data_IF_375607710832
#
_entry.id   IF_375607710832
#
_cell.length_a   1.000
_cell.length_b   1.000
_cell.length_c   1.000
_cell.angle_alpha   90.00
_cell.angle_beta   90.00
_cell.angle_gamma   90.00
#
_symmetry.space_group_name_H-M   'P 1'
#
loop_
_entity.id
_entity.type
_entity.pdbx_description
1 polymer ?
#
# COMPACT_ATOMS: atom_id res chain seq x y z
N UNK A 1 -15.81 14.82 5.81
CA UNK A 1 -14.76 14.45 6.64
C UNK A 1 -14.67 13.07 6.24
N UNK A 2 -13.07 12.84 5.89
CA UNK A 2 -12.95 10.89 6.03
C UNK A 2 -12.06 10.52 7.26
N UNK A 3 -13.00 9.98 8.21
CA UNK A 3 -11.64 8.81 9.62
C UNK A 3 -11.33 7.88 9.21
N UNK A 4 -9.90 7.64 9.43
CA UNK A 4 -9.08 6.54 8.88
C UNK A 4 -9.23 5.55 9.83
N UNK A 5 -10.07 4.25 9.02
CA UNK A 5 -10.31 2.88 10.00
C UNK A 5 -8.60 2.51 10.68
N UNK A 6 -7.23 2.43 9.58
CA UNK A 6 -6.46 1.98 9.46
C UNK A 6 -5.37 2.49 10.95
N UNK A 7 -5.81 3.71 10.93
CA UNK A 7 -5.33 4.42 12.53
C UNK A 7 -6.07 4.65 13.52
N UNK A 8 -6.35 3.86 14.21
CA UNK A 8 -7.13 3.89 15.63
C UNK A 8 -6.76 3.36 16.89
N UNK A 9 -6.91 4.53 17.50
CA UNK A 9 -5.76 4.20 18.73
C UNK A 9 -6.28 2.86 19.51
N UNK A 10 -5.12 2.23 20.20
CA UNK A 10 -4.97 0.91 20.74
C UNK A 10 -6.12 1.11 21.70
N UNK A 11 -6.78 -0.23 21.44
CA UNK A 11 -7.89 -0.63 22.48
C UNK A 11 -9.73 0.39 22.34
N UNK A 12 -9.45 1.14 21.25
CA UNK A 12 -10.87 1.79 21.15
C UNK A 12 -11.43 1.13 19.48
N UNK A 13 -12.85 1.15 19.56
CA UNK A 13 -13.25 0.82 18.69
C UNK A 13 -13.22 1.54 17.43
N UNK A 14 -13.38 1.70 16.34
CA UNK A 14 -13.23 2.51 14.90
C UNK A 14 -14.85 3.19 15.12
N UNK A 15 -16.01 2.53 14.90
CA UNK A 15 -16.83 3.17 15.06
C UNK A 15 -17.35 3.98 15.97
N UNK A 16 -16.64 3.68 17.20
CA UNK A 16 -16.70 4.77 18.29
C UNK A 16 -15.86 6.00 18.49
N UNK A 17 -14.77 5.93 17.66
CA UNK A 17 -14.11 7.04 16.93
C UNK A 17 -14.53 7.84 16.18
N UNK A 18 -15.31 7.40 14.92
CA UNK A 18 -16.33 7.68 14.13
C UNK A 18 -17.14 8.90 14.71
N UNK A 19 -18.22 8.21 15.44
CA UNK A 19 -19.01 8.85 16.15
C UNK A 19 -18.65 10.13 16.95
N UNK A 20 -17.58 9.47 17.63
CA UNK A 20 -17.04 10.83 18.72
C UNK A 20 -16.40 11.87 17.31
N UNK A 21 -16.04 11.51 16.54
CA UNK A 21 -15.37 12.47 15.58
C UNK A 21 -16.99 13.48 15.27
N UNK A 22 -17.86 12.79 14.65
CA UNK A 22 -19.16 13.62 14.01
C UNK A 22 -19.72 14.47 15.07
N UNK A 23 -19.95 13.84 16.50
CA UNK A 23 -19.97 15.19 17.86
C UNK A 23 -19.18 16.46 17.90
N UNK A 24 -17.81 15.90 17.54
CA UNK A 24 -16.78 17.19 18.08
C UNK A 24 -17.52 17.75 16.77
N UNK A 25 -17.57 17.60 15.10
CA UNK A 25 -17.47 18.45 13.88
C UNK A 25 -19.41 18.83 14.63
N UNK A 26 -19.66 18.58 14.89
CA UNK A 26 -21.31 19.80 15.17
C UNK A 26 -20.50 20.33 16.35
N UNK A 27 -20.10 20.44 17.46
CA UNK A 27 -19.76 21.37 18.32
C UNK A 27 -18.77 22.46 17.76
N UNK A 28 -17.93 21.96 17.06
CA UNK A 28 -17.19 23.26 17.04
C UNK A 28 -17.02 23.70 15.59
N UNK A 29 -17.88 23.21 14.27
CA UNK A 29 -17.94 23.60 13.18
C UNK A 29 -18.97 24.20 13.03
N UNK A 30 -20.35 23.38 13.19
CA UNK A 30 -21.75 24.37 12.88
C UNK A 30 -22.42 25.28 13.54
N UNK A 31 -21.79 25.55 14.68
CA UNK A 31 -21.55 26.58 15.50
C UNK A 31 -21.63 28.18 14.46
N UNK A 32 -20.19 27.68 13.46
CA UNK A 32 -19.53 28.91 12.77
C UNK A 32 -20.66 29.43 11.62
N UNK A 33 -21.14 28.39 10.89
CA UNK A 33 -21.47 28.69 9.63
C UNK A 33 -22.95 28.04 9.47
N UNK A 34 -23.87 28.60 8.78
CA UNK A 34 -25.13 27.86 7.87
C UNK A 34 -24.70 26.49 7.30
N UNK A 35 -25.08 25.73 7.86
CA UNK A 35 -24.70 23.96 7.58
C UNK A 35 -25.59 23.35 7.97
N UNK A 36 -25.62 22.37 6.97
CA UNK A 36 -26.71 20.94 7.24
C UNK A 36 -25.34 19.94 7.01
N UNK A 37 -25.98 19.09 8.40
CA UNK A 37 -25.19 17.81 8.15
C UNK A 37 -25.58 16.49 7.55
N UNK A 38 -25.36 15.47 6.89
CA UNK A 38 -25.33 14.13 6.80
C UNK A 38 -24.14 13.05 7.10
N UNK A 39 -24.65 12.36 7.04
CA UNK A 39 -23.68 11.13 7.21
C UNK A 39 -23.75 10.24 5.94
N UNK A 40 -22.81 9.95 5.18
CA UNK A 40 -23.06 9.34 3.65
C UNK A 40 -21.98 8.76 3.48
N UNK A 41 -21.96 6.76 3.14
CA UNK A 41 -20.93 6.22 3.20
C UNK A 41 -19.58 6.21 4.40
N UNK A 42 -19.47 6.21 5.47
CA UNK A 42 -19.28 6.17 6.84
C UNK A 42 -18.32 7.80 6.72
N UNK A 43 -18.74 8.88 6.19
CA UNK A 43 -18.31 10.24 5.94
C UNK A 43 -19.12 11.02 6.38
N UNK A 44 -18.77 12.12 7.42
CA UNK A 44 -19.51 13.08 7.54
C UNK A 44 -19.35 14.40 6.73
N UNK A 45 -20.29 14.97 6.45
CA UNK A 45 -20.73 15.73 5.43
C UNK A 45 -20.95 16.97 5.81
N UNK A 46 -20.65 18.10 5.12
CA UNK A 46 -21.40 19.22 5.71
C UNK A 46 -21.81 20.37 4.62
N UNK A 47 -23.07 20.17 3.77
CA UNK A 47 -23.20 21.76 3.48
C UNK A 47 -23.01 22.90 3.46
N UNK A 48 -22.88 23.53 3.65
CA UNK A 48 -22.29 24.94 3.99
C UNK A 48 -22.85 26.11 2.92
N UNK A 49 -23.57 27.35 3.59
CA UNK A 49 -24.21 28.34 2.87
C UNK A 49 -23.16 29.32 2.65
N UNK A 50 -22.53 29.82 1.97
CA UNK A 50 -21.07 31.35 1.69
C UNK A 50 -22.15 31.99 1.20
N UNK A 51 -21.79 33.52 1.79
CA UNK A 51 -22.75 34.94 1.61
C UNK A 51 -21.33 35.05 0.33
N UNK A 52 -20.25 34.46 0.55
CA UNK A 52 -19.27 35.33 -0.50
C UNK A 52 -18.31 34.15 -0.52
N UNK A 53 -17.69 34.09 -2.23
CA UNK A 53 -16.48 32.90 -2.21
C UNK A 53 -15.15 32.91 -1.32
N UNK A 54 -14.47 34.33 -0.93
CA UNK A 54 -13.57 34.61 0.17
C UNK A 54 -13.89 33.54 1.53
N UNK A 55 -14.98 33.24 1.73
CA UNK A 55 -15.16 32.30 3.02
C UNK A 55 -14.81 31.08 2.71
N UNK A 56 -14.25 30.51 1.51
CA UNK A 56 -13.93 29.32 1.21
C UNK A 56 -12.05 29.15 1.68
N UNK A 57 -11.79 29.91 2.03
CA UNK A 57 -10.27 29.88 2.32
C UNK A 57 -10.24 30.06 4.08
N UNK A 58 -11.43 30.30 4.65
CA UNK A 58 -11.66 30.65 6.49
C UNK A 58 -12.05 29.31 6.91
N UNK A 59 -13.13 28.66 5.56
CA UNK A 59 -13.40 26.96 5.97
C UNK A 59 -12.48 26.26 5.96
N UNK A 60 -11.91 25.99 4.80
CA UNK A 60 -10.16 25.31 5.01
C UNK A 60 -9.73 25.28 6.38
N UNK A 61 -9.06 26.89 6.42
CA UNK A 61 -8.40 27.19 7.63
C UNK A 61 -9.12 25.88 9.13
N UNK A 62 -10.46 26.33 9.19
CA UNK A 62 -11.17 25.72 10.25
C UNK A 62 -11.31 24.48 10.18
N UNK A 63 -11.01 23.69 9.22
CA UNK A 63 -11.04 22.49 8.96
C UNK A 63 -9.84 21.79 8.98
N UNK A 64 -8.96 22.29 9.16
CA UNK A 64 -7.76 22.32 8.92
C UNK A 64 -7.31 21.75 10.27
N UNK A 65 -7.21 23.08 11.07
CA UNK A 65 -7.10 23.07 12.41
C UNK A 65 -8.13 21.84 13.42
N UNK A 66 -9.39 21.77 12.74
CA UNK A 66 -10.20 20.40 13.87
C UNK A 66 -9.41 19.12 13.28
N UNK A 67 -8.96 18.61 11.80
CA UNK A 67 -8.47 17.33 11.84
C UNK A 67 -7.19 17.48 12.42
N UNK A 68 -6.03 18.55 12.42
CA UNK A 68 -5.06 18.92 13.60
C UNK A 68 -5.37 18.42 14.91
N UNK A 69 -6.57 19.01 15.74
CA UNK A 69 -7.23 18.80 16.96
C UNK A 69 -7.71 17.53 17.18
N UNK A 70 -8.60 16.51 16.49
CA UNK A 70 -8.53 15.36 16.27
C UNK A 70 -7.84 14.68 16.66
N UNK A 71 -6.83 14.82 15.71
CA UNK A 71 -5.52 13.86 15.53
C UNK A 71 -4.58 13.90 17.42
N UNK A 72 -4.75 15.48 17.85
CA UNK A 72 -3.55 15.47 19.15
C UNK A 72 -4.33 15.01 20.01
N UNK A 73 -5.63 15.71 19.98
CA UNK A 73 -6.74 15.17 21.00
C UNK A 73 -7.24 13.83 21.47
N UNK A 74 -7.73 13.00 20.02
CA UNK A 74 -8.41 12.31 20.09
C UNK A 74 -7.54 10.59 19.87
N UNK A 75 -6.74 10.96 18.83
CA UNK A 75 -5.26 10.05 18.59
C UNK A 75 -6.30 10.04 16.87
N UNK A 76 -7.43 10.64 16.38
CA UNK A 76 -8.28 10.54 14.83
C UNK A 76 -7.34 10.85 13.84
N UNK A 77 -7.55 10.13 12.73
CA UNK A 77 -6.56 10.47 11.36
C UNK A 77 -7.84 11.18 10.84
N UNK A 78 -8.06 11.91 11.02
CA UNK A 78 -8.76 13.02 9.73
C UNK A 78 -8.51 13.36 8.80
N UNK A 79 -8.92 13.34 7.29
CA UNK A 79 -8.76 14.45 6.42
C UNK A 79 -10.31 14.96 5.71
N UNK A 80 -10.01 16.37 5.61
CA UNK A 80 -11.42 16.90 5.32
C UNK A 80 -10.93 17.75 3.82
N UNK A 81 -12.37 16.70 3.39
CA UNK A 81 -11.99 17.10 1.64
C UNK A 81 -12.82 18.22 1.27
N UNK A 82 -12.82 19.53 0.64
CA UNK A 82 -13.71 20.75 0.59
C UNK A 82 -13.91 20.68 -1.40
N UNK A 83 -14.81 20.45 -1.95
CA UNK A 83 -15.31 20.52 -2.90
C UNK A 83 -15.40 21.69 -3.72
N UNK A 84 -15.71 21.77 -4.69
CA UNK A 84 -16.12 23.59 -5.26
C UNK A 84 -17.49 23.78 -5.03
N UNK A 85 -17.41 24.95 -4.99
CA UNK A 85 -18.46 26.30 -4.31
C UNK A 85 -19.43 25.85 -5.71
N UNK A 86 -21.16 25.84 -5.54
CA UNK A 86 -21.73 25.57 -6.69
C UNK A 86 -22.77 26.82 -6.35
N UNK A 87 -23.73 26.92 -7.52
CA UNK A 87 -24.41 28.09 -6.85
C UNK A 87 -26.22 27.43 -7.05
N UNK A 88 -26.15 26.34 -7.19
CA UNK A 88 -27.44 25.66 -7.55
C UNK A 88 -27.31 24.44 -6.83
N UNK A 89 -28.08 23.98 -6.19
CA UNK A 89 -28.63 22.59 -5.22
C UNK A 89 -28.50 21.52 -6.19
N UNK A 90 -28.75 21.79 -7.36
CA UNK A 90 -28.85 20.75 -8.39
C UNK A 90 -26.71 19.81 -8.56
N UNK A 91 -26.02 20.93 -8.01
CA UNK A 91 -24.34 20.79 -8.67
C UNK A 91 -24.14 20.32 -7.13
N UNK A 92 -25.03 20.33 -6.00
CA UNK A 92 -24.16 19.73 -4.59
C UNK A 92 -23.59 18.19 -4.73
N UNK A 93 -24.12 17.55 -5.38
CA UNK A 93 -23.52 16.11 -6.27
C UNK A 93 -21.94 16.03 -6.82
N UNK A 94 -22.43 17.36 -7.56
CA UNK A 94 -20.64 17.58 -8.71
C UNK A 94 -20.00 17.97 -7.47
N UNK A 95 -20.22 19.18 -6.20
CA UNK A 95 -19.59 19.46 -5.05
C UNK A 95 -18.95 18.05 -4.42
N UNK A 96 -20.09 17.53 -3.85
CA UNK A 96 -19.49 16.23 -3.15
C UNK A 96 -18.51 15.21 -3.44
N UNK A 97 -18.52 15.09 -5.21
CA UNK A 97 -17.66 14.12 -5.81
C UNK A 97 -16.34 14.62 -5.72
N UNK A 98 -16.42 16.20 -6.26
CA UNK A 98 -14.91 16.92 -6.10
C UNK A 98 -14.45 16.86 -4.43
N UNK A 99 -15.38 17.13 -3.36
CA UNK A 99 -14.88 16.94 -2.15
C UNK A 99 -14.27 15.37 -1.90
N UNK A 100 -14.95 14.53 -2.57
CA UNK A 100 -14.66 13.31 -2.42
C UNK A 100 -12.96 12.81 -3.04
N UNK A 101 -12.51 13.57 -4.22
CA UNK A 101 -11.81 13.29 -4.74
C UNK A 101 -10.58 13.89 -4.04
N UNK A 102 -10.92 15.37 -3.48
CA UNK A 102 -9.94 16.28 -2.69
C UNK A 102 -9.46 15.22 -1.63
N UNK A 103 -10.49 14.46 -0.72
CA UNK A 103 -10.15 13.41 0.34
C UNK A 103 -8.88 12.22 -0.34
N UNK A 104 -8.99 12.07 -2.22
CA UNK A 104 -8.08 10.92 -2.12
C UNK A 104 -6.92 11.33 -2.36
N UNK A 105 -6.56 13.14 -2.39
CA UNK A 105 -5.33 13.44 -2.40
C UNK A 105 -4.85 13.45 -1.05
N UNK A 106 -4.94 12.79 -0.39
CA UNK A 106 -4.31 12.89 1.38
C UNK A 106 -3.03 11.58 1.38
N UNK A 107 -3.09 10.54 0.28
CA UNK A 107 -1.72 9.78 -0.35
C UNK A 107 -0.69 11.01 -0.49
N UNK A 108 -1.02 11.71 -1.14
CA UNK A 108 -0.35 12.83 -1.94
C UNK A 108 0.37 14.34 -0.79
N UNK A 109 -0.81 14.41 -0.15
CA UNK A 109 -0.45 15.78 0.61
C UNK A 109 -0.25 15.56 2.25
N UNK A 110 -0.69 14.18 2.69
CA UNK A 110 -0.68 13.66 3.65
C UNK A 110 -2.26 13.80 4.76
N UNK A 111 -2.41 12.81 5.38
CA UNK A 111 -3.65 13.20 6.47
C UNK A 111 -3.32 13.87 7.46
N UNK A 112 -4.55 13.90 8.46
CA UNK A 112 -4.78 15.39 8.99
C UNK A 112 -5.20 16.76 9.19
N UNK A 113 -5.53 17.10 7.78
CA UNK A 113 -5.41 17.81 7.23
C UNK A 113 -6.41 18.35 6.50
N UNK A 114 -7.36 19.54 5.83
CA UNK A 114 -8.18 20.03 5.41
C UNK A 114 -7.41 20.04 3.46
N UNK A 115 -8.17 19.29 2.61
CA UNK A 115 -7.34 19.35 1.28
C UNK A 115 -8.52 20.16 0.18
N UNK A 116 -8.09 21.37 -0.31
CA UNK A 116 -9.55 21.89 -0.69
C UNK A 116 -8.84 21.22 -2.40
N UNK A 117 -9.87 21.23 -3.05
CA UNK A 117 -9.98 20.58 -4.51
C UNK A 117 -9.54 21.71 -5.14
N UNK A 118 -10.00 23.07 -4.94
CA UNK A 118 -9.64 24.56 -5.70
C UNK A 118 -7.88 24.87 -5.81
N UNK A 119 -7.59 24.29 -4.42
CA UNK A 119 -6.30 24.44 -4.15
C UNK A 119 -5.29 23.65 -5.55
N UNK A 120 -5.82 22.43 -5.67
CA UNK A 120 -4.76 21.24 -6.16
C UNK A 120 -4.70 22.13 -7.57
N UNK A 121 -3.71 22.53 -7.95
CA UNK A 121 -3.36 22.85 -9.48
C UNK A 121 -2.99 21.73 -10.04
N UNK A 122 -3.51 21.18 -11.21
CA UNK A 122 -3.01 20.61 -12.19
C UNK A 122 -1.29 20.69 -12.87
N UNK A 123 -0.31 19.90 -12.46
CA UNK A 123 0.74 20.57 -13.17
C UNK A 123 0.43 19.71 -14.39
N UNK A 124 0.28 20.90 -15.55
CA UNK A 124 0.13 20.40 -16.68
C UNK A 124 1.54 19.32 -17.68
N UNK A 125 2.52 18.90 -17.08
CA UNK A 125 3.84 18.44 -17.23
C UNK A 125 3.78 16.62 -16.62
N UNK A 126 2.96 15.92 -17.88
CA UNK A 126 2.78 14.83 -17.75
C UNK A 126 4.25 14.43 -18.15
N UNK A 127 5.44 14.33 -16.63
CA UNK A 127 6.45 13.65 -17.76
C UNK A 127 6.71 12.15 -17.87
N UNK A 128 6.64 11.55 -19.08
CA UNK A 128 6.60 10.50 -19.16
C UNK A 128 6.88 9.19 -18.05
N UNK A 129 6.56 8.69 -17.93
CA UNK A 129 7.20 7.82 -16.44
C UNK A 129 7.67 6.67 -17.53
N UNK A 130 9.28 6.78 -17.04
CA UNK A 130 10.17 6.24 -17.88
C UNK A 130 10.07 5.09 -17.46
N UNK A 131 10.07 3.51 -18.57
CA UNK A 131 9.70 2.25 -18.59
C UNK A 131 10.84 1.93 -17.15
N UNK A 132 10.20 0.96 -16.23
CA UNK A 132 10.63 0.96 -14.83
C UNK A 132 10.87 -0.82 -14.66
N UNK A 133 11.61 -1.30 -15.83
CA UNK A 133 12.13 -2.82 -15.51
C UNK A 133 12.82 -2.51 -14.35
N UNK A 134 13.63 -1.59 -14.09
CA UNK A 134 14.19 -1.13 -13.02
C UNK A 134 13.54 -0.75 -11.78
N UNK A 135 12.74 -0.17 -11.62
CA UNK A 135 12.14 0.29 -10.07
C UNK A 135 12.00 -0.30 -9.17
N UNK A 136 11.82 -2.05 -9.02
CA UNK A 136 11.22 -2.73 -8.44
C UNK A 136 12.49 -3.17 -8.17
N UNK A 137 13.71 -3.64 -8.31
CA UNK A 137 14.85 -4.61 -8.70
C UNK A 137 15.85 -4.44 -7.52
N UNK A 138 15.65 -3.33 -6.67
CA UNK A 138 16.12 -3.30 -5.21
C UNK A 138 15.66 -4.10 -4.49
N UNK A 139 14.25 -3.65 -4.21
CA UNK A 139 13.34 -4.33 -3.28
C UNK A 139 13.28 -5.96 -4.11
N UNK A 140 13.18 -6.41 -5.22
CA UNK A 140 13.25 -7.94 -5.34
C UNK A 140 14.46 -8.43 -4.84
N UNK A 141 15.99 -7.99 -5.22
CA UNK A 141 16.48 -8.39 -5.16
C UNK A 141 16.92 -8.90 -3.00
N UNK A 142 16.22 -7.86 -1.83
CA UNK A 142 16.48 -7.80 -1.17
C UNK A 142 15.43 -8.88 -0.27
N UNK A 143 14.04 -9.08 -1.37
CA UNK A 143 13.08 -9.96 -0.60
C UNK A 143 13.98 -11.74 -0.91
N UNK A 144 15.07 -11.78 -2.30
CA UNK A 144 15.83 -12.99 -2.37
C UNK A 144 17.15 -13.40 -1.48
N UNK A 145 17.42 -12.33 -0.81
CA UNK A 145 18.15 -12.54 0.10
C UNK A 145 18.06 -12.73 1.56
N UNK A 146 16.36 -12.15 1.44
CA UNK A 146 15.89 -12.46 2.86
C UNK A 146 16.07 -11.88 4.14
N UNK A 147 16.61 -10.67 3.86
CA UNK A 147 17.32 -9.76 5.09
C UNK A 147 16.34 -8.55 5.47
N UNK A 148 15.73 -8.84 6.55
CA UNK A 148 14.60 -7.78 7.21
C UNK A 148 14.74 -6.70 7.01
N UNK A 149 16.09 -5.97 7.41
CA UNK A 149 16.46 -4.96 7.37
C UNK A 149 16.56 -4.02 6.22
N UNK A 150 17.42 -5.19 5.10
CA UNK A 150 17.06 -4.46 4.22
C UNK A 150 16.03 -4.35 3.03
N UNK A 151 14.76 -5.70 3.47
CA UNK A 151 13.97 -5.15 2.79
C UNK A 151 13.21 -3.97 3.23
N UNK A 152 12.93 -3.81 4.74
CA UNK A 152 12.54 -2.51 5.06
C UNK A 152 12.86 -1.23 4.33
N UNK A 153 14.50 -1.14 4.49
CA UNK A 153 14.77 0.02 4.32
C UNK A 153 14.97 -0.03 2.23
N UNK A 154 14.74 -0.63 1.72
CA UNK A 154 14.06 -0.86 0.03
C UNK A 154 12.92 -0.33 -0.33
N UNK A 155 12.26 -1.09 0.66
CA UNK A 155 10.59 -0.61 0.88
C UNK A 155 10.15 0.94 0.41
N UNK A 156 10.95 1.60 1.70
CA UNK A 156 11.09 3.49 2.06
C UNK A 156 11.74 3.30 0.78
N UNK A 157 12.68 2.64 -0.17
CA UNK A 157 13.65 3.68 -0.86
C UNK A 157 12.63 3.57 -2.12
N UNK A 158 11.63 2.69 -2.46
CA UNK A 158 10.68 2.70 -3.24
C UNK A 158 9.35 3.89 -3.14
N UNK A 159 8.96 3.86 -2.14
CA UNK A 159 8.17 4.63 -1.12
C UNK A 159 8.50 6.14 -1.80
N UNK A 160 10.00 6.28 -1.13
CA UNK A 160 10.69 7.71 -1.49
C UNK A 160 10.21 8.10 -2.76
N UNK A 161 10.77 7.39 -3.92
CA UNK A 161 10.85 7.24 -5.30
C UNK A 161 9.38 7.56 -6.13
N UNK A 162 8.35 6.74 -5.81
CA UNK A 162 6.94 7.15 -5.65
C UNK A 162 6.11 8.20 -5.58
N UNK A 163 7.14 8.95 -4.35
CA UNK A 163 6.53 10.29 -4.09
C UNK A 163 6.81 11.13 -4.77
N UNK A 164 8.17 10.84 -5.20
CA UNK A 164 8.97 12.66 -5.84
C UNK A 164 8.69 11.97 -7.22
N UNK A 165 7.74 11.10 -8.01
CA UNK A 165 7.39 11.00 -9.09
C UNK A 165 6.10 11.03 -9.56
N UNK A 166 5.49 10.91 -8.41
CA UNK A 166 3.66 11.41 -8.56
C UNK A 166 3.30 13.04 -8.21
N UNK A 167 2.65 13.51 -9.01
CA UNK A 167 2.65 14.72 -9.25
C UNK A 167 0.32 14.67 -8.76
N UNK A 168 0.11 13.45 -9.43
CA UNK A 168 -1.50 13.36 -9.61
C UNK A 168 -1.72 11.99 -8.90
N UNK A 169 -3.13 12.11 -8.77
CA UNK A 169 -3.89 10.84 -8.43
C UNK A 169 -3.63 9.79 -9.54
N UNK A 170 -4.13 9.97 -10.48
CA UNK A 170 -3.84 9.05 -11.88
C UNK A 170 -2.79 8.84 -11.70
N UNK A 171 -0.71 9.36 -11.79
CA UNK A 171 -0.38 8.70 -11.49
C UNK A 171 -0.03 8.21 -10.62
N UNK A 172 -0.34 8.36 -8.95
CA UNK A 172 -0.20 7.55 -7.96
C UNK A 172 -0.69 6.06 -7.93
N UNK A 173 -2.17 6.45 -8.94
CA UNK A 173 -3.07 5.15 -9.03
C UNK A 173 -2.09 3.87 -9.79
N UNK A 174 -1.59 4.73 -10.95
CA UNK A 174 -0.76 3.84 -12.28
C UNK A 174 0.71 3.29 -11.48
N UNK A 175 1.19 4.08 -10.27
CA UNK A 175 2.35 3.74 -9.80
C UNK A 175 2.30 2.11 -8.64
N UNK A 176 0.68 2.97 -8.14
CA UNK A 176 0.15 1.24 -7.40
C UNK A 176 0.23 -0.06 -7.96
N UNK A 177 -0.72 0.53 -9.33
CA UNK A 177 -1.31 -0.68 -10.13
C UNK A 177 0.38 -1.54 -10.54
N UNK A 178 1.26 -0.81 -11.01
CA UNK A 178 2.70 -0.80 -11.10
C UNK A 178 3.30 -1.71 -9.78
N UNK A 179 3.57 -1.56 -8.23
CA UNK A 179 3.88 -2.29 -7.43
C UNK A 179 3.35 -3.41 -7.15
N UNK A 180 1.89 -3.28 -7.06
CA UNK A 180 1.35 -5.27 -7.47
C UNK A 180 1.56 -5.82 -8.50
N UNK A 181 1.61 -5.11 -9.68
CA UNK A 181 1.65 -6.38 -11.02
C UNK A 181 2.98 -6.74 -10.63
N UNK A 182 4.22 -5.75 -10.44
CA UNK A 182 5.82 -6.09 -9.99
C UNK A 182 5.67 -7.35 -8.91
N UNK A 183 4.86 -7.55 -7.72
CA UNK A 183 4.92 -8.29 -6.87
C UNK A 183 4.37 -9.92 -8.21
N UNK A 184 3.10 -9.05 -8.28
CA UNK A 184 2.86 -10.87 -8.54
C UNK A 184 3.71 -11.31 -10.26
N UNK A 185 4.51 -10.47 -10.98
CA UNK A 185 5.44 -10.91 -11.75
C UNK A 185 6.17 -11.88 -11.06
N UNK A 186 6.99 -11.40 -9.77
CA UNK A 186 8.15 -11.62 -8.95
C UNK A 186 7.65 -12.36 -8.36
N UNK A 187 6.01 -13.24 -7.99
CA UNK A 187 6.28 -14.63 -7.56
C UNK A 187 5.92 -15.04 -8.51
N UNK A 188 5.28 -15.52 -9.85
CA UNK A 188 5.37 -16.02 -11.13
C UNK A 188 6.25 -16.39 -11.57
N UNK A 189 7.38 -15.86 -11.45
CA UNK A 189 9.31 -16.01 -11.98
C UNK A 189 9.50 -16.81 -11.18
N UNK A 190 9.71 -17.15 -9.53
CA UNK A 190 9.84 -17.89 -8.26
C UNK A 190 8.75 -18.91 -8.35
N UNK A 191 7.69 -19.22 -9.52
CA UNK A 191 7.09 -20.36 -9.10
C UNK A 191 6.27 -20.21 -7.95
N UNK A 192 6.34 -19.59 -7.19
CA UNK A 192 4.72 -18.69 -6.37
C UNK A 192 3.43 -18.05 -6.64
N UNK A 193 2.19 -18.73 -5.72
CA UNK A 193 1.02 -18.86 -6.31
C UNK A 193 0.88 -17.11 -5.06
N UNK A 194 0.61 -15.90 -5.94
CA UNK A 194 0.58 -14.69 -5.61
C UNK A 194 -0.83 -14.73 -5.03
N UNK A 195 -2.16 -15.64 -5.32
CA UNK A 195 -2.94 -15.54 -4.93
C UNK A 195 -3.13 -16.18 -3.58
N UNK A 196 -2.53 -16.92 -3.40
CA UNK A 196 -1.95 -17.85 -2.07
C UNK A 196 -1.45 -16.74 -1.06
N UNK A 197 -1.04 -15.96 -1.70
CA UNK A 197 -0.05 -14.95 -0.34
C UNK A 197 -0.59 -13.86 -0.17
N UNK A 198 -1.41 -13.51 -0.91
CA UNK A 198 -2.20 -11.51 -1.02
C UNK A 198 -3.37 -11.84 -1.25
N UNK A 199 -4.21 -13.35 -1.93
CA UNK A 199 -5.64 -12.72 -2.37
C UNK A 199 -5.72 -12.38 -3.88
N UNK A 200 -7.25 -12.34 -3.80
CA UNK A 200 -7.44 -12.15 -5.19
C UNK A 200 -6.93 -10.46 -5.74
N UNK A 201 -6.36 -10.54 -6.75
CA UNK A 201 -5.82 -9.25 -7.48
C UNK A 201 -6.54 -8.21 -7.23
N UNK A 202 -7.82 -8.67 -7.89
CA UNK A 202 -8.78 -7.38 -8.02
C UNK A 202 -9.01 -6.47 -6.49
N UNK A 203 -9.14 -7.20 -5.36
CA UNK A 203 -8.90 -6.87 -4.00
C UNK A 203 -8.23 -6.02 -3.62
N UNK A 204 -7.27 -6.34 -4.07
CA UNK A 204 -5.58 -5.75 -3.35
C UNK A 204 -5.43 -4.35 -4.13
N UNK A 205 -5.90 -4.08 -5.73
CA UNK A 205 -6.31 -2.98 -6.29
C UNK A 205 -7.05 -2.12 -5.64
N UNK A 206 -8.16 -2.35 -5.23
CA UNK A 206 -8.96 -1.19 -4.83
C UNK A 206 -8.35 -1.12 -3.44
N UNK A 207 -7.90 -1.85 -2.66
CA UNK A 207 -7.41 -1.63 -0.93
C UNK A 207 -6.21 -1.12 -1.33
N UNK A 208 -4.94 -1.02 -2.41
CA UNK A 208 -4.01 -0.73 -2.22
C UNK A 208 -4.20 1.23 -2.67
N UNK A 209 -5.17 1.25 -3.57
CA UNK A 209 -5.58 2.64 -4.21
C UNK A 209 -5.80 3.55 -2.85
N UNK A 210 -6.20 2.84 -1.91
CA UNK A 210 -6.97 3.97 -0.48
C UNK A 210 -6.28 3.70 0.69
N UNK A 211 -5.12 3.43 0.39
CA UNK A 211 -3.94 3.44 1.42
C UNK A 211 -3.15 4.50 1.17
N UNK A 212 -2.74 4.81 2.71
CA UNK A 212 -1.95 6.67 2.48
C UNK A 212 -0.44 5.87 3.08
N UNK A 213 0.50 6.73 2.66
CA UNK A 213 1.46 6.32 2.67
C UNK A 213 2.12 5.57 3.38
N UNK A 214 2.04 5.82 4.58
CA UNK A 214 2.37 4.52 5.94
C UNK A 214 1.67 3.08 6.17
N UNK A 215 0.42 3.34 5.66
CA UNK A 215 0.08 1.80 5.52
C UNK A 215 0.35 1.43 4.03
N UNK A 216 0.76 2.03 2.61
CA UNK A 216 1.04 1.40 1.99
C UNK A 216 2.54 1.08 2.01
N UNK A 217 3.30 1.58 2.56
CA UNK A 217 5.09 1.53 3.19
C UNK A 217 4.76 -0.13 4.24
N UNK A 218 4.32 -0.13 4.98
CA UNK A 218 3.83 -1.25 6.07
C UNK A 218 3.49 -2.56 5.03
N UNK A 219 2.49 -2.08 4.48
CA UNK A 219 1.85 -3.93 2.88
C UNK A 219 3.41 -4.13 2.20
N UNK A 220 4.02 -3.13 2.00
CA UNK A 220 4.92 -3.74 0.89
C UNK A 220 5.99 -4.40 1.64
N UNK A 221 6.31 -3.98 2.54
CA UNK A 221 7.43 -4.84 3.62
C UNK A 221 6.64 -6.10 4.24
N UNK A 222 5.37 -6.09 4.52
CA UNK A 222 4.72 -7.32 5.08
C UNK A 222 4.61 -8.42 3.43
N UNK A 223 4.68 -8.01 2.60
CA UNK A 223 4.36 -8.53 1.37
C UNK A 223 5.35 -9.16 0.94
N UNK A 224 6.77 -8.33 1.18
CA UNK A 224 8.04 -8.73 0.74
C UNK A 224 8.95 -9.93 1.64
N UNK A 225 8.27 -9.68 2.90
CA UNK A 225 8.80 -10.72 4.12
C UNK A 225 8.19 -11.70 3.61
N UNK A 226 6.71 -11.94 3.70
CA UNK A 226 5.92 -13.34 3.45
C UNK A 226 6.52 -13.80 2.31
N UNK A 227 6.48 -12.98 1.06
CA UNK A 227 7.35 -12.96 -0.33
C UNK A 227 8.80 -14.21 0.19
N UNK A 228 9.20 -13.72 0.82
CA UNK A 228 11.04 -13.80 1.26
C UNK A 228 11.09 -15.23 2.01
N UNK A 229 9.78 -15.62 2.82
CA UNK A 229 10.08 -16.83 4.04
C UNK A 229 9.27 -18.42 2.84
N UNK A 230 8.63 -17.62 1.83
CA UNK A 230 8.05 -18.42 1.42
C UNK A 230 9.02 -19.12 0.27
N UNK A 231 9.82 -18.25 -0.50
CA UNK A 231 11.32 -18.54 -1.07
C UNK A 231 12.01 -19.19 -0.43
N UNK A 232 12.40 -18.95 0.97
CA UNK A 232 12.90 -19.66 1.51
C UNK A 232 12.49 -21.48 1.54
N UNK A 233 11.50 -21.04 2.33
CA UNK A 233 10.36 -22.52 2.29
C UNK A 233 10.74 -23.84 1.23
N UNK A 234 10.60 -22.90 -0.13
CA UNK A 234 10.53 -23.85 -1.11
C UNK A 234 12.19 -23.59 -1.71
N UNK A 235 13.18 -22.94 -1.02
CA UNK A 235 14.80 -23.37 -1.60
C UNK A 235 14.79 -24.83 -0.60
N UNK A 236 14.63 -24.84 0.68
CA UNK A 236 14.80 -25.66 1.68
C UNK A 236 13.91 -26.87 1.64
N UNK A 237 12.81 -26.93 0.78
CA UNK A 237 12.42 -28.52 0.71
C UNK A 237 12.35 -29.23 -0.80
N UNK A 238 13.06 -27.87 -1.86
CA UNK A 238 13.97 -28.26 -3.19
C UNK A 238 15.00 -29.32 -2.21
N UNK A 239 15.96 -28.55 -1.93
CA UNK A 239 17.29 -29.34 -1.24
C UNK A 239 16.74 -30.34 -0.62
N UNK A 240 16.01 -30.42 0.41
CA UNK A 240 15.65 -31.56 1.25
C UNK A 240 15.39 -33.09 -0.10
N UNK A 241 14.23 -32.83 -1.20
CA UNK A 241 13.93 -33.68 -2.15
C UNK A 241 14.76 -34.15 -3.00
N UNK A 242 16.13 -33.17 -3.14
CA UNK A 242 17.23 -33.71 -4.11
C UNK A 242 18.05 -34.38 -3.21
N UNK A 243 18.61 -34.23 -1.72
CA UNK A 243 18.86 -35.32 -0.78
C UNK A 243 18.00 -36.54 -0.87
N UNK A 244 17.01 -36.48 -0.62
CA UNK A 244 16.59 -38.13 -0.80
C UNK A 244 16.43 -38.70 -2.08
N UNK A 245 16.19 -37.80 -3.46
CA UNK A 245 16.54 -38.31 -4.51
C UNK A 245 17.66 -38.96 -4.49
N UNK A 246 18.64 -38.91 -4.33
CA UNK A 246 20.35 -38.79 -3.83
C UNK A 246 20.41 -40.24 -3.42
N UNK A 247 19.69 -40.03 -1.96
CA UNK A 247 19.84 -41.31 -1.41
C UNK A 247 19.54 -42.51 -1.72
N UNK A 248 18.24 -42.62 -2.82
CA UNK A 248 17.46 -43.74 -3.37
C UNK A 248 18.15 -44.39 -4.71
N UNK A 249 18.73 -42.88 -5.01
CA UNK A 249 19.85 -43.83 -6.37
C UNK A 249 20.80 -44.27 -5.60
N UNK A 250 21.57 -44.06 -4.39
CA UNK A 250 22.43 -44.94 -4.21
C UNK A 250 22.36 -46.13 -3.00
N UNK A 251 21.00 -46.03 -2.55
CA UNK A 251 20.29 -47.31 -2.22
C UNK A 251 20.04 -48.61 -3.39
N UNK A 252 20.02 -47.88 -4.50
CA UNK A 252 19.28 -48.86 -5.59
C UNK A 252 20.67 -49.46 -6.27
N UNK A 253 21.57 -48.63 -5.97
CA UNK A 253 22.80 -48.79 -7.06
C UNK A 253 23.95 -49.04 -6.31
N UNK A 254 24.04 -48.80 -5.04
CA UNK A 254 25.28 -49.42 -4.56
C UNK A 254 26.15 -50.45 -4.59
N UNK A 255 25.68 -51.40 -5.44
CA UNK A 255 26.32 -52.61 -5.53
C UNK A 255 27.36 -52.29 -7.37
N UNK A 256 26.70 -51.54 -7.95
CA UNK A 256 27.08 -51.15 -8.90
C UNK A 256 28.91 -50.33 -9.05
N UNK A 257 29.92 -51.25 -9.64
CA UNK A 257 31.14 -50.90 -9.11
C UNK A 257 31.40 -48.99 -9.86
N UNK A 258 30.57 -48.52 -10.80
CA UNK A 258 30.68 -47.51 -11.41
C UNK A 258 30.13 -46.26 -10.61
N UNK A 259 29.19 -46.21 -9.77
CA UNK A 259 28.27 -45.37 -9.19
C UNK A 259 29.48 -44.48 -8.34
N UNK A 260 29.43 -43.21 -8.87
CA UNK A 260 30.22 -42.21 -8.50
C UNK A 260 30.12 -40.68 -8.22
N UNK A 261 30.25 -39.73 -7.34
CA UNK A 261 29.48 -38.34 -6.72
C UNK A 261 29.35 -37.97 -8.35
N UNK A 262 29.66 -37.66 -9.08
CA UNK A 262 29.39 -37.52 -10.82
C UNK A 262 28.11 -37.74 -11.68
N UNK A 263 28.04 -39.11 -11.61
CA UNK A 263 27.06 -39.79 -12.14
C UNK A 263 25.81 -39.34 -11.11
N UNK A 264 25.75 -39.36 -9.57
CA UNK A 264 24.98 -39.11 -9.22
C UNK A 264 24.43 -37.71 -9.09
N UNK A 265 25.02 -36.87 -9.38
CA UNK A 265 24.66 -35.62 -10.16
C UNK A 265 24.60 -35.35 -11.38
N UNK A 266 24.77 -36.16 -12.48
CA UNK A 266 24.32 -36.20 -13.62
C UNK A 266 22.96 -36.43 -13.76
N UNK A 267 22.56 -38.20 -12.67
CA UNK A 267 20.71 -38.82 -12.72
C UNK A 267 20.09 -37.25 -12.19
N UNK A 268 20.70 -36.87 -11.01
CA UNK A 268 19.96 -35.54 -10.05
C UNK A 268 19.49 -34.30 -11.07
N UNK A 269 20.65 -33.78 -12.41
CA UNK A 269 20.73 -33.09 -13.65
C UNK A 269 21.22 -31.81 -12.61
N UNK A 270 22.50 -31.71 -11.71
CA UNK A 270 22.86 -30.70 -11.06
C UNK A 270 24.44 -30.95 -11.20
N UNK A 271 24.82 -29.96 -10.50
CA UNK A 271 26.68 -29.54 -10.66
C UNK A 271 26.90 -30.30 -9.50
N UNK A 272 28.69 -30.73 -9.39
CA UNK A 272 28.80 -31.55 -7.97
C UNK A 272 28.73 -30.61 -7.42
N UNK A 273 29.38 -29.12 -7.72
CA UNK A 273 29.98 -28.47 -6.35
C UNK A 273 28.40 -27.76 -5.62
N UNK A 274 27.04 -27.56 -6.70
CA UNK A 274 25.35 -27.56 -6.13
C UNK A 274 25.43 -28.29 -4.87
N UNK A 275 25.49 -29.67 -5.26
CA UNK A 275 25.11 -30.87 -4.43
C UNK A 275 25.67 -30.93 -3.16
N UNK A 276 27.05 -30.76 -3.52
CA UNK A 276 28.18 -30.60 -2.17
C UNK A 276 27.67 -29.57 -1.23
N UNK A 277 27.51 -28.36 -1.31
CA UNK A 277 27.22 -26.96 -0.93
C UNK A 277 26.01 -27.43 0.19
N UNK A 278 24.66 -28.29 -1.20
CA UNK A 278 23.83 -28.60 -0.44
C UNK A 278 23.58 -29.59 0.93
N UNK A 279 24.20 -30.78 0.42
CA UNK A 279 24.45 -31.90 1.04
C UNK A 279 25.29 -31.75 2.34
N UNK A 280 26.07 -30.80 2.80
CA UNK A 280 26.71 -30.07 4.02
C UNK A 280 26.00 -29.67 4.80
N UNK A 281 24.99 -28.63 4.12
CA UNK A 281 24.04 -28.09 5.20
C UNK A 281 22.97 -28.65 5.73
N UNK A 282 22.46 -29.72 5.13
CA UNK A 282 21.48 -30.63 6.02
C UNK A 282 22.18 -31.67 6.62
#
# INVERSE_FOLDING_TARGET
FHTSENHVPEGMNPLLLSMSVEREIKQRLMDQWNCREFIYMGNTLLILELDAEDKITQITDACDRFCRWAYRIMGAVVTAGIGTVCDSLYEISLSYERAREAVSYRVLYGTKRAINIGEIVPKEQIKPVQSEESRMQTLFRAIRIGDSAEIERAAHGEMEKLHKNTETMSQYNLATMEIVSGFFKFCTDNSLDFNKISGNMQNIYEKVSQMDESSLTAWIVQMSETISEKLKCARNSSARRLIVEAQNIVQERYMEADISLDEVCAVLGVSNSYFSSVFKKE
#
